data_IF_807475959131
#
_entry.id   IF_807475959131
#
_cell.length_a   1.000
_cell.length_b   1.000
_cell.length_c   1.000
_cell.angle_alpha   90.00
_cell.angle_beta   90.00
_cell.angle_gamma   90.00
#
_symmetry.space_group_name_H-M   'P 1'
#
loop_
_entity.id
_entity.type
_entity.pdbx_description
1 polymer ?
#
# COMPACT_ATOMS: atom_id res chain seq x y z
N UNK A 1 14.44 50.01 -58.54
CA UNK A 1 12.94 49.20 -57.93
C UNK A 1 14.01 48.62 -56.83
N UNK A 2 13.32 49.55 -55.61
CA UNK A 2 13.45 48.86 -54.18
C UNK A 2 12.54 47.64 -53.90
N UNK A 3 13.65 46.25 -53.70
CA UNK A 3 12.46 45.49 -52.86
C UNK A 3 12.50 45.45 -51.44
N UNK A 4 11.15 45.83 -51.21
CA UNK A 4 10.75 45.55 -49.72
C UNK A 4 10.71 43.65 -49.53
N UNK A 5 11.28 43.69 -48.55
CA UNK A 5 11.01 42.44 -47.79
C UNK A 5 10.23 42.68 -46.36
N UNK A 6 9.60 42.02 -46.81
CA UNK A 6 8.12 41.35 -45.63
C UNK A 6 8.52 40.72 -44.58
N UNK A 7 8.47 40.69 -43.20
CA UNK A 7 9.07 40.18 -42.52
C UNK A 7 7.39 39.25 -41.81
N UNK A 8 7.69 37.86 -41.58
CA UNK A 8 6.68 37.02 -41.50
C UNK A 8 6.87 36.62 -39.76
N UNK A 9 6.09 37.27 -38.57
CA UNK A 9 6.48 36.93 -37.03
C UNK A 9 5.45 35.65 -37.11
N UNK A 10 6.06 34.62 -36.92
CA UNK A 10 4.97 33.40 -36.10
C UNK A 10 5.42 33.25 -34.83
N UNK A 11 3.93 34.11 -34.28
CA UNK A 11 3.85 33.41 -32.75
C UNK A 11 3.68 32.60 -32.60
N UNK A 12 4.94 32.21 -31.52
CA UNK A 12 4.37 30.63 -31.30
C UNK A 12 3.76 30.57 -29.59
N UNK A 13 2.48 30.08 -29.94
CA UNK A 13 1.70 30.51 -28.46
C UNK A 13 1.90 29.23 -28.08
N UNK A 14 2.94 28.87 -26.78
CA UNK A 14 3.20 28.05 -25.92
C UNK A 14 1.96 27.35 -25.12
N UNK A 15 1.50 26.70 -25.44
CA UNK A 15 0.17 26.10 -24.91
C UNK A 15 0.90 24.99 -23.73
N UNK A 16 0.71 26.10 -22.67
CA UNK A 16 1.18 25.43 -21.31
C UNK A 16 -0.27 24.64 -20.71
N UNK A 17 0.05 23.23 -21.01
CA UNK A 17 -0.83 22.37 -20.50
C UNK A 17 -0.63 22.22 -18.67
N UNK A 18 -2.11 22.72 -18.21
CA UNK A 18 -2.27 22.29 -16.72
C UNK A 18 -2.50 21.17 -16.75
N UNK A 19 -1.38 20.30 -16.37
CA UNK A 19 -1.51 19.60 -15.74
C UNK A 19 -2.47 19.19 -14.44
N UNK A 20 -3.84 18.95 -14.93
CA UNK A 20 -4.75 18.52 -13.38
C UNK A 20 -4.78 17.78 -13.00
N UNK A 21 -4.00 17.97 -11.29
CA UNK A 21 -3.73 17.09 -10.78
C UNK A 21 -5.29 16.50 -10.52
N UNK A 22 -5.74 15.77 -10.83
CA UNK A 22 -6.44 14.71 -10.07
C UNK A 22 -6.32 14.33 -8.69
N UNK A 23 -7.07 14.89 -7.47
CA UNK A 23 -6.85 14.21 -6.66
C UNK A 23 -6.68 12.67 -6.00
N UNK A 24 -5.65 11.89 -6.39
CA UNK A 24 -5.73 10.77 -6.17
C UNK A 24 -5.67 10.95 -4.80
N UNK A 25 -6.53 9.76 -3.93
CA UNK A 25 -6.36 10.03 -2.61
C UNK A 25 -4.61 9.30 -1.98
N UNK A 26 -4.05 10.62 -1.29
CA UNK A 26 -3.08 10.18 -0.77
C UNK A 26 -2.66 8.76 -0.65
N UNK A 27 -1.89 8.09 -0.82
CA UNK A 27 -1.55 6.88 0.07
C UNK A 27 -0.97 6.93 1.54
N UNK A 28 -1.84 5.92 2.11
CA UNK A 28 -1.44 6.23 3.62
C UNK A 28 -0.44 4.60 3.71
N UNK A 29 0.20 5.27 4.69
CA UNK A 29 1.30 4.09 5.16
C UNK A 29 2.36 3.84 4.14
N UNK A 30 1.69 2.80 3.08
CA UNK A 30 2.20 2.58 1.76
C UNK A 30 2.28 2.38 0.77
N UNK A 31 3.33 2.30 -0.26
CA UNK A 31 2.61 1.91 -1.94
C UNK A 31 3.45 1.18 -2.13
N UNK A 32 3.01 0.16 -3.06
CA UNK A 32 3.45 -1.07 -4.07
C UNK A 32 3.47 -0.50 -5.48
N UNK A 33 4.82 -0.37 -5.82
CA UNK A 33 4.74 -0.96 -7.45
C UNK A 33 5.94 -1.54 -8.22
N UNK A 34 5.31 -2.39 -9.01
CA UNK A 34 6.57 -3.55 -8.90
C UNK A 34 7.08 -3.96 -8.07
N UNK A 35 8.57 -4.19 -7.93
CA UNK A 35 9.11 -4.95 -6.80
C UNK A 35 9.24 -4.13 -5.78
N UNK A 36 8.93 -2.66 -5.55
CA UNK A 36 9.37 -1.31 -4.67
C UNK A 36 7.79 -0.98 -3.97
N UNK A 37 8.16 -1.33 -2.15
CA UNK A 37 7.30 -0.71 -1.36
C UNK A 37 7.85 0.49 -1.20
N UNK A 38 7.26 1.87 -1.12
CA UNK A 38 7.67 3.06 -0.75
C UNK A 38 6.68 3.18 0.61
N UNK A 39 7.00 3.40 1.59
CA UNK A 39 6.55 3.87 2.96
C UNK A 39 6.17 4.96 2.66
N UNK A 40 5.25 4.96 3.07
CA UNK A 40 4.47 7.25 3.23
C UNK A 40 4.44 7.69 4.58
N UNK A 41 4.68 8.30 5.75
CA UNK A 41 4.07 9.11 6.73
C UNK A 41 4.18 10.31 6.37
N UNK A 42 2.46 10.95 6.08
CA UNK A 42 2.36 12.09 6.26
C UNK A 42 1.68 12.52 7.52
N UNK A 43 2.47 13.63 8.22
CA UNK A 43 2.36 14.31 9.41
C UNK A 43 0.66 14.31 9.68
N UNK A 44 0.02 14.54 8.78
CA UNK A 44 -1.43 14.96 8.95
C UNK A 44 -2.26 13.27 9.35
N UNK A 45 -2.00 12.38 8.92
CA UNK A 45 -2.25 11.19 8.88
C UNK A 45 -2.54 10.64 10.69
N UNK A 46 -1.47 11.57 10.92
CA UNK A 46 -1.26 10.96 12.30
C UNK A 46 -1.66 12.22 13.82
N UNK A 47 -2.74 12.10 14.13
CA UNK A 47 -2.97 13.21 14.80
C UNK A 47 -1.93 13.64 15.78
N UNK A 48 -1.55 11.67 16.95
CA UNK A 48 -0.70 11.98 17.85
C UNK A 48 0.40 12.60 17.65
N UNK A 49 0.95 12.42 16.21
CA UNK A 49 2.05 13.51 16.69
C UNK A 49 2.13 14.67 16.15
N UNK A 50 0.98 15.28 15.23
CA UNK A 50 0.88 16.05 15.01
C UNK A 50 0.66 17.12 16.20
N UNK A 51 -0.14 17.03 16.60
CA UNK A 51 -0.74 18.02 18.25
C UNK A 51 -0.02 17.33 19.25
N UNK A 52 1.24 16.66 18.89
CA UNK A 52 1.83 16.34 20.65
C UNK A 52 3.02 17.70 20.91
N UNK A 53 2.88 18.59 19.47
CA UNK A 53 3.75 20.23 19.80
C UNK A 53 5.33 19.60 19.94
N UNK A 54 5.76 18.76 20.10
CA UNK A 54 7.14 18.32 19.68
C UNK A 54 7.84 18.54 18.23
N UNK A 55 8.83 19.05 18.05
CA UNK A 55 9.57 18.76 16.37
C UNK A 55 9.97 17.58 15.73
N UNK A 56 9.39 17.68 14.59
CA UNK A 56 9.68 16.26 14.07
C UNK A 56 10.82 16.15 13.09
N UNK A 57 12.04 15.63 13.98
CA UNK A 57 13.42 15.64 13.76
C UNK A 57 13.55 14.35 12.24
N UNK A 58 13.16 13.18 13.16
CA UNK A 58 13.34 12.14 12.39
C UNK A 58 12.10 11.11 12.79
N UNK A 59 12.01 10.53 11.46
CA UNK A 59 10.89 9.10 11.19
C UNK A 59 11.38 8.19 10.85
N UNK A 60 10.92 6.76 11.39
CA UNK A 60 11.88 5.79 11.07
C UNK A 60 10.59 4.70 11.15
N UNK A 61 10.76 3.95 10.01
CA UNK A 61 9.84 2.62 10.40
C UNK A 61 10.27 1.11 10.69
N UNK A 62 9.33 1.08 11.63
CA UNK A 62 9.21 0.03 12.71
C UNK A 62 8.21 -1.08 11.90
N UNK A 63 8.61 -2.38 12.17
CA UNK A 63 8.13 -3.68 11.84
C UNK A 63 8.66 -4.98 12.66
N UNK A 64 8.20 -5.70 12.12
CA UNK A 64 8.75 -7.42 12.42
C UNK A 64 9.75 -7.98 11.80
N UNK A 65 9.98 -6.98 10.76
CA UNK A 65 10.78 -7.22 9.54
C UNK A 65 11.97 -6.80 9.90
N UNK A 66 12.01 -5.44 10.73
CA UNK A 66 13.64 -5.30 11.30
C UNK A 66 13.24 -5.14 12.70
N UNK A 67 12.56 -6.28 13.40
CA UNK A 67 12.29 -6.69 15.11
C UNK A 67 11.79 -5.42 15.76
N UNK A 68 11.61 -4.73 15.38
CA UNK A 68 10.80 -3.43 15.99
C UNK A 68 11.55 -2.11 16.73
N UNK A 69 12.51 -2.18 15.84
CA UNK A 69 14.09 -1.18 15.86
C UNK A 69 13.20 0.05 15.90
N UNK A 70 13.55 1.19 16.80
CA UNK A 70 13.26 2.97 17.21
C UNK A 70 13.70 3.38 15.94
N UNK A 71 15.12 3.20 15.84
CA UNK A 71 16.69 4.26 15.17
C UNK A 71 16.80 3.61 14.02
N UNK A 72 16.09 2.55 13.33
CA UNK A 72 16.66 1.68 12.05
C UNK A 72 15.97 2.57 10.49
N UNK A 73 16.35 2.48 9.74
CA UNK A 73 15.24 2.41 8.43
C UNK A 73 15.09 3.91 8.68
N UNK A 74 15.49 4.64 8.99
CA UNK A 74 14.89 6.51 8.97
C UNK A 74 14.88 6.90 7.34
N UNK A 75 13.10 7.61 7.45
CA UNK A 75 12.79 7.82 6.32
C UNK A 75 13.11 9.34 5.96
N UNK A 76 12.95 9.33 4.32
CA UNK A 76 13.67 10.91 3.72
C UNK A 76 12.82 11.55 4.08
N UNK A 77 12.93 12.95 4.57
CA UNK A 77 11.93 14.13 4.65
C UNK A 77 11.75 14.37 2.79
N UNK A 78 10.39 14.40 2.40
CA UNK A 78 10.14 15.38 0.92
C UNK A 78 9.53 16.34 0.89
N UNK A 79 9.01 16.77 2.04
CA UNK A 79 8.47 18.21 2.30
C UNK A 79 8.05 18.07 4.01
N UNK A 80 7.41 19.23 4.38
CA UNK A 80 7.34 19.96 6.13
C UNK A 80 6.34 18.87 6.36
N UNK A 81 5.88 18.13 5.68
CA UNK A 81 4.79 17.03 6.13
C UNK A 81 4.98 15.73 5.47
N UNK A 82 5.66 14.80 4.86
CA UNK A 82 6.08 14.04 4.05
C UNK A 82 7.18 13.40 4.00
N UNK A 83 7.52 12.44 4.55
CA UNK A 83 8.56 11.14 4.51
C UNK A 83 8.39 9.68 3.82
N UNK A 84 9.17 9.67 3.51
CA UNK A 84 9.49 8.59 2.61
C UNK A 84 10.57 7.43 2.46
N UNK A 85 10.06 6.15 2.64
CA UNK A 85 11.25 5.17 2.24
C UNK A 85 11.15 3.99 1.56
N UNK A 86 11.85 3.97 0.43
CA UNK A 86 11.92 2.91 -0.43
C UNK A 86 12.68 1.90 0.20
N UNK A 87 11.84 0.64 0.00
CA UNK A 87 12.83 -0.79 -0.24
C UNK A 87 11.39 -2.10 -0.90
N UNK A 88 13.39 -2.67 -1.63
CA UNK A 88 13.19 -3.61 -2.00
C UNK A 88 11.52 -4.91 -1.67
N UNK A 89 10.55 -5.25 -2.53
CA UNK A 89 9.99 -6.09 -1.66
C UNK A 89 10.72 -7.84 -1.25
N UNK A 90 11.91 -7.40 -1.84
CA UNK A 90 12.78 -9.00 -1.55
C UNK A 90 13.14 -8.57 -0.07
N UNK A 91 13.50 -7.80 1.05
CA UNK A 91 13.65 -7.57 1.79
C UNK A 91 12.82 -8.20 2.77
N UNK A 92 11.60 -8.54 2.44
CA UNK A 92 10.26 -8.86 3.13
C UNK A 92 9.88 -10.52 2.48
N UNK A 93 10.84 -11.25 2.75
CA UNK A 93 10.72 -12.55 2.37
C UNK A 93 10.56 -13.88 3.36
N UNK A 94 9.78 -13.49 4.76
CA UNK A 94 9.38 -14.51 5.23
C UNK A 94 7.54 -14.25 6.01
N UNK A 95 6.92 -13.42 5.23
CA UNK A 95 5.65 -13.79 5.91
C UNK A 95 4.89 -12.35 4.83
N UNK A 96 3.55 -12.71 4.28
CA UNK A 96 3.15 -11.87 3.59
C UNK A 96 2.23 -10.91 4.03
N UNK A 97 1.87 -10.78 5.10
CA UNK A 97 1.12 -9.48 6.16
C UNK A 97 2.53 -9.13 6.92
N UNK A 98 3.35 -8.44 7.15
CA UNK A 98 4.16 -7.91 8.03
C UNK A 98 3.67 -6.84 8.64
N UNK A 99 3.46 -6.56 10.14
CA UNK A 99 3.04 -5.51 10.72
C UNK A 99 4.13 -4.96 11.03
N UNK A 100 3.55 -3.18 10.96
CA UNK A 100 4.71 -1.88 11.25
C UNK A 100 3.85 -1.08 11.59
N UNK A 101 4.78 0.29 11.86
CA UNK A 101 4.77 1.76 12.59
C UNK A 101 5.40 2.31 11.86
N UNK A 102 4.88 4.04 12.36
CA UNK A 102 6.32 4.55 12.34
C UNK A 102 6.46 5.36 13.45
N UNK A 103 8.07 5.53 13.66
CA UNK A 103 8.26 6.37 15.16
C UNK A 103 8.70 7.64 14.74
N UNK A 104 8.75 8.44 15.49
CA UNK A 104 9.04 9.91 15.44
C UNK A 104 10.12 10.32 16.80
N UNK A 105 11.50 10.45 16.16
CA UNK A 105 12.47 10.55 16.89
C UNK A 105 13.02 9.69 17.79
N UNK A 106 12.70 8.22 17.45
CA UNK A 106 12.75 7.69 17.96
C UNK A 106 12.14 6.96 19.26
N UNK A 107 11.24 7.71 19.90
CA UNK A 107 10.44 7.73 20.92
C UNK A 107 8.94 8.06 20.65
N UNK A 108 8.01 8.60 19.80
CA UNK A 108 7.23 8.50 19.67
C UNK A 108 6.20 7.79 18.20
N UNK A 109 5.66 6.68 19.09
CA UNK A 109 5.04 5.92 17.90
C UNK A 109 3.53 6.66 17.11
N UNK A 110 3.44 6.54 16.20
CA UNK A 110 2.53 6.99 15.51
C UNK A 110 1.34 6.05 14.91
N UNK A 111 0.38 6.46 15.43
CA UNK A 111 -0.77 5.67 16.18
C UNK A 111 -1.63 5.75 14.46
N UNK A 112 -2.04 4.67 13.75
CA UNK A 112 -3.33 5.42 12.36
C UNK A 112 -4.38 5.03 12.81
N UNK A 113 -5.16 6.57 12.26
CA UNK A 113 -6.67 6.47 13.01
C UNK A 113 -7.13 5.77 12.20
N UNK A 114 -8.80 5.72 12.49
CA UNK A 114 -9.50 4.55 12.19
C UNK A 114 -9.85 4.67 9.80
N UNK A 115 -9.38 5.40 9.47
CA UNK A 115 -9.02 5.72 8.23
C UNK A 115 -8.33 5.06 7.23
N UNK A 116 -7.50 4.24 8.38
CA UNK A 116 -6.02 3.47 7.82
C UNK A 116 -6.85 1.99 7.22
N UNK A 117 -7.42 1.57 6.12
CA UNK A 117 -7.78 0.65 5.56
C UNK A 117 -6.70 -0.90 5.96
N UNK A 118 -5.61 -0.85 6.44
CA UNK A 118 -4.40 -1.68 6.74
C UNK A 118 -4.59 -1.60 7.93
N UNK A 119 -4.85 -1.01 9.37
CA UNK A 119 -5.07 -0.80 10.21
C UNK A 119 -5.61 -2.01 11.15
N UNK A 120 -4.63 -2.62 11.92
CA UNK A 120 -4.83 -3.94 12.67
C UNK A 120 -4.05 -3.57 13.99
N UNK A 121 -5.38 -4.40 15.32
CA UNK A 121 -4.65 -4.50 16.65
C UNK A 121 -3.30 -4.75 16.48
N UNK A 122 -2.74 -4.40 17.33
CA UNK A 122 -1.44 -4.81 18.18
C UNK A 122 -1.28 -5.63 19.43
N UNK A 123 -1.16 -7.03 19.24
CA UNK A 123 -0.76 -7.67 19.61
C UNK A 123 0.02 -8.48 20.68
N UNK A 124 0.58 -8.78 21.24
CA UNK A 124 1.45 -9.77 21.93
C UNK A 124 1.90 -11.10 21.30
N UNK A 125 2.78 -11.55 21.43
CA UNK A 125 3.01 -13.08 21.51
C UNK A 125 1.74 -14.23 21.77
N UNK A 126 1.75 -13.70 23.07
CA UNK A 126 0.56 -14.46 23.68
C UNK A 126 -0.79 -14.16 23.32
N UNK A 127 -1.08 -13.75 22.20
CA UNK A 127 -2.73 -13.23 21.77
C UNK A 127 -3.01 -12.09 22.31
N UNK A 128 -2.83 -11.22 23.79
CA UNK A 128 -2.93 -9.84 24.36
C UNK A 128 -3.25 -8.69 23.72
N UNK A 129 -3.94 -8.13 23.80
CA UNK A 129 -4.45 -7.20 22.83
C UNK A 129 -3.63 -5.62 23.99
N UNK A 130 -2.65 -4.87 22.56
CA UNK A 130 -2.23 -4.13 23.65
C UNK A 130 -3.02 -2.61 23.70
N UNK A 131 -4.31 -2.12 23.45
CA UNK A 131 -4.77 -1.07 22.67
C UNK A 131 -4.56 -0.26 21.83
N UNK A 132 -3.79 -0.48 21.14
CA UNK A 132 -2.84 0.47 20.05
C UNK A 132 -3.28 -0.33 18.92
N UNK A 133 -2.81 0.15 17.63
CA UNK A 133 -3.39 -0.36 16.22
C UNK A 133 -1.61 -0.36 15.68
N UNK A 134 -1.26 -0.89 14.53
CA UNK A 134 -0.26 -1.47 14.04
C UNK A 134 -0.68 -1.30 12.52
N UNK A 135 -0.13 -1.36 11.32
CA UNK A 135 -0.12 -1.21 9.81
C UNK A 135 0.12 -3.00 9.49
N UNK A 136 -0.85 -3.05 8.82
CA UNK A 136 -0.38 -4.51 7.81
C UNK A 136 0.36 -3.80 6.33
N UNK A 137 1.19 -4.49 6.44
CA UNK A 137 2.11 -4.24 4.46
C UNK A 137 1.53 -5.63 4.33
N UNK A 138 0.80 -5.66 3.29
CA UNK A 138 0.44 -6.77 2.29
C UNK A 138 1.13 -6.64 0.93
N UNK A 139 2.05 -7.83 1.19
CA UNK A 139 2.90 -7.66 -0.41
C UNK A 139 2.27 -8.66 -1.47
N UNK A 140 0.56 -9.42 -1.06
CA UNK A 140 -0.37 -9.70 -2.30
C UNK A 140 -1.64 -8.67 -1.95
N UNK A 141 -2.14 -8.44 -3.35
CA UNK A 141 -3.10 -7.32 -3.50
C UNK A 141 -4.11 -7.74 -4.57
N UNK A 142 -5.11 -7.42 -4.71
CA UNK A 142 -6.24 -7.40 -5.90
C UNK A 142 -5.74 -6.51 -6.85
N UNK A 143 -5.70 -6.65 -7.93
CA UNK A 143 -5.54 -5.85 -8.61
C UNK A 143 -6.04 -6.13 -10.31
N UNK A 144 -6.50 -5.77 -11.05
CA UNK A 144 -6.96 -5.68 -12.42
C UNK A 144 -5.72 -5.55 -13.36
N UNK A 145 -4.31 -5.17 -12.98
CA UNK A 145 -3.24 -4.96 -13.67
C UNK A 145 -2.23 -6.06 -13.09
N UNK A 146 -2.12 -6.47 -12.20
CA UNK A 146 -2.10 -7.83 -11.73
C UNK A 146 -1.25 -9.06 -12.38
N UNK A 147 -0.34 -9.14 -11.97
CA UNK A 147 0.57 -10.80 -12.57
C UNK A 147 0.08 -12.03 -13.19
N UNK A 148 -0.45 -12.46 -12.07
CA UNK A 148 -1.68 -13.28 -12.22
C UNK A 148 -3.02 -13.49 -11.73
N UNK A 149 -3.61 -14.23 -13.00
CA UNK A 149 -5.34 -14.18 -12.51
C UNK A 149 -5.78 -15.74 -11.79
N UNK A 150 -6.07 -16.07 -10.82
CA UNK A 150 -6.57 -17.16 -10.53
C UNK A 150 -8.25 -16.94 -11.11
N UNK A 151 -8.63 -18.59 -11.57
CA UNK A 151 -9.99 -18.73 -12.52
C UNK A 151 -10.31 -19.92 -11.73
N UNK A 152 -11.81 -19.83 -11.43
CA UNK A 152 -12.78 -21.11 -11.23
C UNK A 152 -13.61 -20.88 -12.23
N UNK A 153 -13.89 -22.30 -12.80
CA UNK A 153 -15.00 -22.56 -13.69
C UNK A 153 -15.97 -22.79 -13.03
N UNK A 154 -17.36 -23.08 -13.39
CA UNK A 154 -18.47 -23.00 -12.83
C UNK A 154 -19.07 -22.42 -11.93
N UNK A 155 -20.07 -22.69 -10.96
CA UNK A 155 -20.35 -22.54 -9.26
C UNK A 155 -21.42 -21.02 -9.80
N UNK A 156 -22.40 -21.02 -11.42
CA UNK A 156 -22.70 -19.86 -11.52
C UNK A 156 -24.02 -19.20 -9.98
N UNK A 157 -24.35 -20.17 -9.29
CA UNK A 157 -25.34 -20.27 -8.23
C UNK A 157 -24.50 -19.35 -7.26
N UNK A 158 -23.18 -19.74 -7.10
CA UNK A 158 -22.78 -19.38 -5.98
C UNK A 158 -22.62 -17.74 -5.27
N UNK A 159 -23.03 -17.41 -4.11
CA UNK A 159 -23.13 -15.93 -3.46
C UNK A 159 -21.89 -15.41 -3.23
N UNK A 160 -20.62 -16.28 -3.45
CA UNK A 160 -19.43 -15.65 -2.78
C UNK A 160 -18.56 -16.51 -3.25
N UNK A 161 -17.70 -16.20 -4.03
CA UNK A 161 -16.63 -16.99 -4.03
C UNK A 161 -14.81 -15.92 -3.24
N UNK A 162 -14.08 -17.19 -2.42
CA UNK A 162 -13.08 -16.51 -2.02
C UNK A 162 -12.06 -17.19 -2.32
N UNK A 163 -10.88 -16.56 -2.98
CA UNK A 163 -9.39 -16.77 -2.94
C UNK A 163 -8.61 -16.87 -1.51
N UNK A 164 -8.07 -17.93 -1.11
CA UNK A 164 -7.53 -18.12 0.26
C UNK A 164 -6.51 -18.63 -0.13
N UNK A 165 -4.81 -18.61 0.80
CA UNK A 165 -3.80 -19.16 0.59
C UNK A 165 -2.51 -18.95 1.07
N UNK A 166 -1.64 -19.06 0.83
CA UNK A 166 -0.23 -18.98 1.90
C UNK A 166 0.12 -17.36 1.78
N UNK A 167 -0.18 -16.71 0.21
CA UNK A 167 -0.22 -15.42 0.04
C UNK A 167 -1.10 -14.35 0.83
N UNK A 168 -2.14 -14.57 1.63
CA UNK A 168 -2.69 -14.11 2.42
C UNK A 168 -2.93 -14.84 4.44
N UNK A 169 -2.06 -15.32 4.28
CA UNK A 169 -2.13 -16.19 5.59
C UNK A 169 -3.45 -16.70 6.04
N UNK A 170 -4.15 -17.66 4.56
CA UNK A 170 -5.43 -18.16 4.75
C UNK A 170 -6.59 -17.45 4.91
N UNK A 171 -6.18 -16.22 4.74
CA UNK A 171 -8.09 -15.26 5.10
C UNK A 171 -8.71 -15.51 4.30
N UNK A 172 -9.68 -15.75 4.22
CA UNK A 172 -11.17 -16.56 3.97
C UNK A 172 -12.02 -15.25 3.77
N UNK A 173 -11.57 -13.89 3.93
CA UNK A 173 -12.42 -12.61 3.33
C UNK A 173 -11.97 -11.91 2.72
N UNK A 174 -10.86 -11.94 2.28
CA UNK A 174 -9.75 -11.09 2.12
C UNK A 174 -10.10 -10.63 0.12
N UNK A 175 -9.74 -11.99 -0.37
CA UNK A 175 -9.82 -11.65 -1.99
C UNK A 175 -11.28 -12.52 -2.88
N UNK A 176 -11.94 -11.45 -2.23
CA UNK A 176 -13.26 -12.04 -2.92
C UNK A 176 -13.06 -11.92 -4.74
N UNK A 177 -13.71 -12.97 -5.25
CA UNK A 177 -13.33 -12.89 -6.75
C UNK A 177 -14.79 -12.34 -7.27
N UNK A 178 -14.56 -11.83 -8.75
CA UNK A 178 -15.41 -11.09 -9.24
C UNK A 178 -16.46 -12.65 -10.44
N UNK A 179 -17.62 -12.74 -10.50
CA UNK A 179 -18.14 -13.19 -11.39
C UNK A 179 -17.45 -13.15 -12.62
N UNK A 180 -17.77 -14.02 -13.18
CA UNK A 180 -17.34 -14.50 -15.11
C UNK A 180 -18.88 -14.89 -15.70
N UNK A 181 -19.04 -15.16 -16.84
CA UNK A 181 -20.05 -15.65 -18.23
C UNK A 181 -19.44 -17.61 -17.56
N UNK A 182 -18.49 -18.08 -17.41
CA UNK A 182 -18.49 -19.13 -17.42
C UNK A 182 -17.74 -19.85 -15.44
N UNK A 183 -17.86 -18.71 -14.80
CA UNK A 183 -17.37 -18.79 -13.57
C UNK A 183 -16.86 -17.70 -12.64
N UNK A 184 -15.80 -17.57 -12.09
CA UNK A 184 -15.33 -16.94 -11.31
C UNK A 184 -13.57 -16.23 -11.97
N UNK A 185 -13.37 -15.09 -10.99
CA UNK A 185 -11.69 -14.89 -11.30
C UNK A 185 -11.10 -13.81 -10.52
N UNK A 186 -10.25 -13.93 -10.01
CA UNK A 186 -9.39 -12.62 -9.22
C UNK A 186 -8.06 -12.49 -10.03
N UNK A 187 -8.16 -11.58 -10.33
CA UNK A 187 -6.44 -11.07 -10.58
C UNK A 187 -5.67 -10.42 -9.02
N UNK A 188 -4.31 -10.95 -9.07
CA UNK A 188 -3.73 -10.52 -7.74
C UNK A 188 -2.05 -9.79 -8.42
N UNK A 189 -1.32 -9.22 -7.70
CA UNK A 189 -0.27 -8.56 -7.71
C UNK A 189 0.78 -9.55 -6.90
N UNK A 190 1.33 -11.04 -7.37
CA UNK A 190 1.85 -11.64 -6.14
C UNK A 190 3.42 -11.24 -6.86
N UNK A 191 4.53 -12.16 -6.11
CA UNK A 191 5.88 -11.81 -6.28
C UNK A 191 6.12 -13.15 -6.78
N UNK A 192 7.46 -13.56 -7.51
CA UNK A 192 7.65 -14.79 -7.76
C UNK A 192 7.71 -16.02 -6.35
N UNK A 193 7.09 -16.67 -6.02
CA UNK A 193 7.09 -17.68 -5.20
C UNK A 193 6.08 -19.10 -5.48
N UNK A 194 6.52 -20.00 -4.37
CA UNK A 194 5.71 -20.89 -4.52
C UNK A 194 3.99 -20.98 -3.57
N UNK A 195 3.42 -20.77 -4.06
CA UNK A 195 1.84 -20.70 -3.18
C UNK A 195 0.72 -21.68 -3.38
N UNK A 196 0.15 -21.98 -2.12
CA UNK A 196 -0.87 -22.97 -1.80
C UNK A 196 -2.11 -22.29 -1.79
N UNK A 197 -3.24 -22.89 -2.24
CA UNK A 197 -4.65 -22.15 -2.79
C UNK A 197 -5.47 -22.77 -2.22
N UNK A 198 -6.84 -22.31 -1.70
CA UNK A 198 -8.23 -22.99 -1.80
C UNK A 198 -8.68 -21.69 -2.41
N UNK A 199 -10.09 -22.16 -3.01
CA UNK A 199 -11.58 -21.40 -3.48
C UNK A 199 -12.51 -21.60 -2.40
N UNK A 200 -13.01 -20.68 -1.64
CA UNK A 200 -13.85 -20.89 -0.62
C UNK A 200 -15.68 -20.91 -1.16
N UNK A 201 -16.18 -21.38 -1.75
CA UNK A 201 -17.53 -21.57 -2.06
C UNK A 201 -18.77 -21.19 -0.68
N UNK A 202 -19.05 -19.90 -0.71
CA UNK A 202 -20.75 -19.66 0.06
C UNK A 202 -19.97 -20.39 1.27
N UNK A 203 -18.70 -19.96 1.71
CA UNK A 203 -18.21 -20.32 3.23
C UNK A 203 -18.14 -22.27 3.28
N UNK A 204 -18.10 -22.75 2.22
CA UNK A 204 -17.75 -24.21 2.28
C UNK A 204 -15.90 -24.14 1.34
N UNK A 205 -15.57 -25.00 1.61
CA UNK A 205 -13.84 -25.21 0.58
C UNK A 205 -14.00 -26.70 0.27
#
# INVERSE_FOLDING_TARGET
>A
MKTQQQYILFLFIFIISLSSFSQSKTKKGYDIKGEEVTFIFNLKDYPNIENNGDSVDDVFVSGEFNNWAKDQWRMTKVSDTLYTLKKDLSDFTSDFDWEFKFIVNSEHWAEPTSDFKNATDAMSDQGWYYGVYNLKLYSAFATDYGNITFRLKGYENAKKVILSGTFNRWDETGFKMKRTEDGWKVTLQLRPDIYQYKFIIDGNF
#
